data_IF_455610673252
#
_entry.id   IF_455610673252
#
_cell.length_a   1.000
_cell.length_b   1.000
_cell.length_c   1.000
_cell.angle_alpha   90.00
_cell.angle_beta   90.00
_cell.angle_gamma   90.00
#
_symmetry.space_group_name_H-M   'P 1'
#
loop_
_entity.id
_entity.type
_entity.pdbx_description
1 polymer ?
#
# COMPACT_ATOMS: atom_id res chain seq x y z
N UNK A 1 4.17 -24.67 7.21
CA UNK A 1 4.21 -23.06 6.61
C UNK A 1 5.51 -22.88 7.49
N UNK A 2 6.58 -23.49 7.41
CA UNK A 2 7.72 -22.61 8.37
C UNK A 2 8.41 -21.31 8.09
N UNK A 3 8.11 -21.47 5.93
CA UNK A 3 8.93 -20.11 5.56
C UNK A 3 8.57 -19.09 5.97
N UNK A 4 7.11 -18.85 6.83
CA UNK A 4 7.17 -17.20 6.54
C UNK A 4 6.98 -16.61 8.37
N UNK A 5 7.50 -17.89 8.83
CA UNK A 5 8.33 -16.96 10.16
C UNK A 5 9.47 -16.74 10.35
N UNK A 6 10.17 -16.22 9.22
CA UNK A 6 11.29 -15.84 9.30
C UNK A 6 11.64 -14.76 8.49
N UNK A 7 10.77 -14.18 7.57
CA UNK A 7 11.17 -13.31 6.39
C UNK A 7 11.91 -13.91 5.50
N UNK A 8 12.39 -15.17 5.23
CA UNK A 8 13.94 -15.89 4.77
C UNK A 8 12.87 -16.10 3.06
N UNK A 9 11.21 -15.41 2.88
CA UNK A 9 10.93 -15.52 1.45
C UNK A 9 11.41 -14.69 0.08
N UNK A 10 12.40 -14.06 0.38
CA UNK A 10 13.33 -12.95 -0.49
C UNK A 10 14.31 -14.11 -0.87
N UNK A 11 14.89 -15.17 -0.60
CA UNK A 11 15.83 -16.39 -0.69
C UNK A 11 15.12 -17.05 -1.62
N UNK A 12 13.69 -16.98 -1.92
CA UNK A 12 13.05 -18.08 -3.00
C UNK A 12 12.43 -16.93 -4.02
N UNK A 13 13.52 -17.89 -5.11
CA UNK A 13 13.34 -17.04 -6.55
C UNK A 13 11.98 -17.34 -6.94
N UNK A 14 11.47 -18.16 -7.34
CA UNK A 14 9.62 -18.30 -7.49
C UNK A 14 9.12 -17.18 -6.48
N UNK A 15 9.22 -16.97 -5.22
CA UNK A 15 7.99 -15.96 -4.21
C UNK A 15 8.77 -14.79 -4.99
N UNK A 16 9.79 -14.26 -5.01
CA UNK A 16 10.38 -12.80 -4.87
C UNK A 16 9.84 -12.78 -6.70
N UNK A 17 9.92 -13.63 -7.69
CA UNK A 17 9.34 -13.11 -8.85
C UNK A 17 7.72 -12.94 -8.59
N UNK A 18 6.79 -13.89 -8.37
CA UNK A 18 5.29 -13.74 -8.08
C UNK A 18 5.47 -11.97 -7.80
N UNK A 19 6.01 -11.90 -6.08
CA UNK A 19 5.72 -10.61 -5.78
C UNK A 19 6.40 -9.36 -6.48
N UNK A 20 7.86 -9.74 -7.43
CA UNK A 20 8.00 -8.17 -8.09
C UNK A 20 6.84 -8.02 -9.02
N UNK A 21 6.44 -9.23 -9.73
CA UNK A 21 5.38 -9.33 -10.71
C UNK A 21 4.28 -8.50 -10.04
N UNK A 22 3.91 -8.81 -8.87
CA UNK A 22 2.58 -8.27 -8.53
C UNK A 22 2.53 -6.89 -7.89
N UNK A 23 4.15 -6.33 -7.65
CA UNK A 23 4.42 -5.08 -7.28
C UNK A 23 3.80 -4.39 -8.89
N UNK A 24 4.42 -4.79 -9.89
CA UNK A 24 4.35 -3.34 -10.92
C UNK A 24 2.93 -3.81 -11.54
N UNK A 25 1.85 -4.70 -10.74
CA UNK A 25 0.33 -4.63 -11.11
C UNK A 25 0.19 -3.39 -10.35
N UNK A 26 0.27 -3.22 -8.94
CA UNK A 26 0.09 -2.13 -7.71
C UNK A 26 0.58 -1.27 -8.33
N UNK A 27 2.07 -0.98 -9.02
CA UNK A 27 2.35 0.54 -9.76
C UNK A 27 1.66 1.28 -10.44
N UNK A 28 1.25 0.16 -11.70
CA UNK A 28 0.27 0.27 -12.34
C UNK A 28 -1.16 0.62 -12.10
N UNK A 29 -1.43 0.12 -11.25
CA UNK A 29 -3.32 0.73 -9.95
C UNK A 29 -2.67 2.37 -9.50
N UNK A 30 -1.71 2.31 -8.59
CA UNK A 30 -1.15 3.18 -8.25
C UNK A 30 -1.09 4.74 -9.45
N UNK A 31 -0.68 4.53 -10.22
CA UNK A 31 -0.80 5.39 -11.47
C UNK A 31 -2.10 5.85 -11.95
N UNK A 32 -2.74 4.50 -12.28
CA UNK A 32 -4.12 4.93 -12.95
C UNK A 32 -5.01 5.70 -11.88
N UNK A 33 -4.47 5.61 -10.63
CA UNK A 33 -5.56 6.10 -9.52
C UNK A 33 -5.39 7.72 -9.78
N UNK A 34 -3.96 8.15 -9.92
CA UNK A 34 -3.81 9.39 -10.66
C UNK A 34 -4.48 10.12 -11.93
N UNK A 35 -4.14 9.13 -12.52
CA UNK A 35 -4.82 9.61 -14.21
C UNK A 35 -6.20 9.91 -13.76
N UNK A 36 -7.45 8.81 -12.91
CA UNK A 36 -8.71 8.96 -13.21
C UNK A 36 -8.80 9.56 -12.16
N UNK A 37 -8.18 10.41 -11.23
CA UNK A 37 -8.52 11.23 -10.34
C UNK A 37 -8.40 12.95 -11.42
N UNK A 38 -7.40 12.99 -11.81
CA UNK A 38 -6.85 14.00 -12.88
C UNK A 38 -7.83 14.21 -14.08
N UNK A 39 -8.63 13.12 -14.86
CA UNK A 39 -9.50 13.02 -15.87
C UNK A 39 -11.09 13.75 -14.88
N UNK A 40 -11.02 13.50 -13.76
CA UNK A 40 -12.75 14.16 -13.22
C UNK A 40 -12.46 15.52 -12.72
N UNK A 41 -11.47 15.67 -11.80
CA UNK A 41 -11.15 16.78 -10.64
C UNK A 41 -9.92 17.09 -11.40
N UNK A 42 -9.81 18.28 -10.18
CA UNK A 42 -8.49 19.01 -10.34
C UNK A 42 -7.86 19.26 -8.36
N UNK A 43 -6.38 18.98 -7.96
CA UNK A 43 -6.66 19.66 -6.86
C UNK A 43 -6.92 20.86 -6.03
N UNK A 44 -8.13 21.08 -6.91
CA UNK A 44 -8.73 22.59 -6.24
C UNK A 44 -10.06 22.18 -5.20
N UNK A 45 -10.30 22.51 -4.02
CA UNK A 45 -11.53 22.32 -3.92
C UNK A 45 -13.05 22.70 -4.33
N UNK A 46 -12.92 23.83 -5.81
CA UNK A 46 -13.80 23.94 -6.35
C UNK A 46 -14.16 23.10 -7.52
N UNK A 47 -12.96 22.51 -7.85
CA UNK A 47 -13.50 21.24 -8.75
C UNK A 47 -13.95 20.38 -8.59
N UNK A 48 -13.51 19.60 -7.06
CA UNK A 48 -14.10 19.08 -6.38
C UNK A 48 -15.51 19.38 -6.16
N UNK A 49 -15.96 20.35 -5.62
CA UNK A 49 -17.20 20.58 -5.84
C UNK A 49 -18.30 20.33 -6.66
N UNK A 50 -17.67 20.79 -7.82
CA UNK A 50 -18.05 20.62 -9.06
C UNK A 50 -18.66 19.29 -9.76
N UNK A 51 -17.30 18.42 -9.09
CA UNK A 51 -17.98 17.09 -9.59
C UNK A 51 -18.52 16.69 -8.96
N UNK A 52 -18.49 16.73 -7.37
CA UNK A 52 -19.82 16.13 -6.52
C UNK A 52 -21.58 16.60 -7.10
N UNK A 53 -21.18 18.00 -6.54
CA UNK A 53 -22.18 18.81 -6.75
C UNK A 53 -23.67 19.09 -7.83
N UNK A 54 -21.82 19.09 -9.04
CA UNK A 54 -22.65 19.63 -9.95
C UNK A 54 -22.13 21.24 -10.16
N UNK A 55 -22.38 21.88 -11.19
CA UNK A 55 -21.95 23.30 -11.95
C UNK A 55 -22.86 23.46 -13.07
N UNK A 56 -23.66 24.68 -12.66
CA UNK A 56 -24.24 24.99 -14.12
C UNK A 56 -23.74 25.51 -15.13
N UNK A 57 -22.77 26.35 -14.75
CA UNK A 57 -21.79 26.71 -15.62
C UNK A 57 -20.81 25.95 -16.81
N UNK A 58 -21.00 24.42 -15.95
CA UNK A 58 -20.12 23.79 -16.77
C UNK A 58 -20.96 22.63 -17.25
N UNK A 59 -22.24 22.60 -17.15
CA UNK A 59 -23.42 21.56 -17.62
C UNK A 59 -23.11 20.54 -16.72
N UNK A 60 -22.42 20.23 -15.68
CA UNK A 60 -22.50 18.99 -15.11
C UNK A 60 -23.83 19.18 -13.60
N UNK A 61 -23.72 17.36 -13.80
CA UNK A 61 -24.78 17.18 -13.22
C UNK A 61 -24.71 16.66 -11.58
N UNK A 62 -25.18 17.15 -10.66
CA UNK A 62 -24.41 16.33 -9.54
C UNK A 62 -24.66 15.36 -9.60
N UNK A 63 -23.65 13.97 -8.46
CA UNK A 63 -23.60 12.77 -8.85
C UNK A 63 -24.77 12.65 -7.65
N UNK A 64 -25.42 11.10 -8.50
CA UNK A 64 -26.91 10.74 -7.79
C UNK A 64 -26.13 9.93 -6.69
N UNK A 65 -26.87 9.78 -5.73
CA UNK A 65 -26.75 8.55 -4.45
C UNK A 65 -26.26 6.90 -5.35
N UNK A 66 -26.87 6.65 -5.88
CA UNK A 66 -27.04 5.32 -6.08
C UNK A 66 -25.33 5.36 -7.78
N UNK A 67 -25.16 6.19 -8.31
CA UNK A 67 -23.79 6.33 -8.66
C UNK A 67 -22.74 6.13 -8.02
N UNK A 68 -22.89 6.84 -6.67
CA UNK A 68 -21.72 7.07 -6.08
C UNK A 68 -21.64 5.63 -4.96
N UNK A 69 -22.72 4.76 -4.53
CA UNK A 69 -22.44 3.56 -3.91
C UNK A 69 -22.31 2.32 -4.90
N UNK A 70 -22.56 2.23 -6.12
CA UNK A 70 -21.99 1.41 -7.18
C UNK A 70 -20.83 1.79 -7.08
N UNK A 71 -19.88 3.02 -7.04
CA UNK A 71 -18.46 3.08 -7.16
C UNK A 71 -17.47 2.82 -6.04
N UNK A 72 -18.10 3.23 -4.77
CA UNK A 72 -18.20 2.91 -3.30
C UNK A 72 -17.72 1.55 -3.06
N UNK A 73 -19.13 0.75 -3.77
CA UNK A 73 -19.33 -1.07 -3.46
C UNK A 73 -17.82 -1.37 -4.20
N UNK A 74 -17.57 -1.21 -5.82
CA UNK A 74 -16.79 -1.10 -6.40
C UNK A 74 -14.97 -1.09 -5.52
N UNK A 75 -14.68 -0.07 -5.17
CA UNK A 75 -13.46 0.94 -4.83
C UNK A 75 -13.55 0.04 -3.31
N UNK A 76 -13.91 -0.25 -2.37
CA UNK A 76 -13.90 0.00 -1.25
C UNK A 76 -12.91 -1.25 -0.51
N UNK A 77 -13.70 -2.18 -1.72
CA UNK A 77 -12.95 -4.06 -1.18
C UNK A 77 -11.43 -3.75 -1.85
N UNK A 78 -11.48 -3.59 -3.67
CA UNK A 78 -10.21 -3.11 -3.93
C UNK A 78 -9.00 -2.57 -2.98
N UNK A 79 -9.50 -0.83 -2.93
CA UNK A 79 -8.80 -0.04 -1.80
C UNK A 79 -8.39 -1.39 -0.89
N UNK A 80 -9.56 -1.71 -0.19
CA UNK A 80 -9.10 -2.66 1.39
C UNK A 80 -7.71 -3.50 1.33
N UNK A 81 -8.12 -4.69 0.07
CA UNK A 81 -7.35 -5.37 -0.54
C UNK A 81 -5.85 -5.30 -1.32
N UNK A 82 -5.58 -4.08 -1.54
CA UNK A 82 -4.52 -3.25 -1.81
C UNK A 82 -3.49 -3.16 -0.48
N UNK A 83 -4.03 -2.22 0.56
CA UNK A 83 -3.62 -1.74 1.44
C UNK A 83 -3.16 -3.15 2.37
N UNK A 84 -4.22 -4.06 2.72
CA UNK A 84 -3.71 -5.23 2.84
C UNK A 84 -2.74 -5.84 2.71
N UNK A 85 -2.46 -6.14 1.79
CA UNK A 85 -1.42 -6.37 0.61
C UNK A 85 -0.05 -6.15 1.11
N UNK A 86 -0.22 -4.57 0.57
CA UNK A 86 0.57 -4.12 1.02
C UNK A 86 1.65 -3.67 2.67
N UNK A 87 0.62 -3.64 3.40
CA UNK A 87 0.90 -3.37 5.01
C UNK A 87 1.27 -5.11 5.55
N UNK A 88 0.66 -5.95 4.87
CA UNK A 88 0.82 -7.33 5.08
C UNK A 88 2.47 -7.56 4.91
N UNK A 89 3.05 -7.43 3.92
CA UNK A 89 4.33 -7.56 3.26
C UNK A 89 5.39 -6.53 3.77
N UNK A 90 4.83 -5.35 4.53
CA UNK A 90 5.51 -4.61 5.47
C UNK A 90 5.97 -4.83 6.88
N UNK A 91 5.19 -6.06 7.14
CA UNK A 91 5.17 -6.99 8.53
C UNK A 91 6.78 -7.51 8.51
N UNK A 92 7.24 -8.06 7.09
CA UNK A 92 8.62 -8.56 7.18
C UNK A 92 9.58 -7.87 6.81
N UNK A 93 9.35 -6.55 6.51
CA UNK A 93 10.39 -5.56 6.74
C UNK A 93 10.97 -5.03 7.33
N UNK A 94 12.49 -4.80 7.45
CA UNK A 94 13.00 -4.33 8.60
C UNK A 94 12.90 -3.01 9.36
N UNK A 95 11.73 -2.66 9.17
CA UNK A 95 11.05 -1.65 10.34
C UNK A 95 11.02 -1.77 12.18
N UNK A 96 11.16 -1.37 12.55
CA UNK A 96 11.16 -1.14 13.91
C UNK A 96 9.33 -1.18 14.10
N UNK A 97 9.00 -2.09 15.40
CA UNK A 97 7.64 -2.49 15.29
C UNK A 97 6.67 -1.08 15.27
N UNK A 98 7.11 -0.60 16.54
CA UNK A 98 5.99 1.34 16.18
C UNK A 98 6.08 1.68 15.33
N UNK A 99 7.06 1.37 14.10
CA UNK A 99 6.74 2.13 12.45
C UNK A 99 6.04 1.88 12.20
N UNK A 100 6.27 0.29 11.75
CA UNK A 100 5.10 -0.82 11.57
C UNK A 100 3.20 -0.30 11.75
N UNK A 101 3.71 -0.17 12.85
CA UNK A 101 1.94 -0.46 13.31
C UNK A 101 1.35 1.09 13.38
N UNK A 102 2.27 1.74 13.13
CA UNK A 102 1.55 3.49 12.72
C UNK A 102 1.60 3.48 11.03
N UNK A 103 2.30 2.77 10.30
CA UNK A 103 2.05 2.89 9.06
C UNK A 103 0.73 1.52 8.96
N UNK A 104 0.53 1.09 9.42
CA UNK A 104 -0.71 0.40 8.94
C UNK A 104 -1.94 0.87 9.38
N UNK A 105 -1.71 1.44 10.47
CA UNK A 105 -3.12 2.38 10.88
C UNK A 105 -3.27 3.59 10.35
N UNK A 106 -2.53 4.21 10.19
CA UNK A 106 -2.14 5.50 8.78
C UNK A 106 -2.70 4.99 7.33
N UNK A 107 -2.05 3.69 6.71
CA UNK A 107 -2.54 3.34 5.91
C UNK A 107 -4.18 3.49 5.68
N UNK A 108 -4.66 2.17 6.55
CA UNK A 108 -6.33 2.06 6.41
C UNK A 108 -7.19 3.27 6.50
N UNK A 109 -6.60 3.93 7.73
CA UNK A 109 -7.28 5.44 8.14
C UNK A 109 -7.61 6.38 6.97
N UNK A 110 -6.06 6.42 5.73
CA UNK A 110 -6.37 7.45 4.87
C UNK A 110 -6.73 6.77 3.64
N UNK A 111 -7.12 5.28 3.61
CA UNK A 111 -7.77 4.69 2.90
C UNK A 111 -9.61 4.70 2.93
N UNK A 112 -10.41 4.98 4.01
CA UNK A 112 -11.42 5.56 4.12
C UNK A 112 -11.82 6.85 4.42
N UNK A 113 -10.81 7.19 4.87
CA UNK A 113 -11.48 9.08 4.69
C UNK A 113 -10.80 9.98 3.34
N UNK A 114 -10.48 8.79 2.30
CA UNK A 114 -10.10 9.04 0.89
C UNK A 114 -11.82 8.86 0.50
N UNK A 115 -12.12 7.54 0.66
CA UNK A 115 -13.11 7.23 0.16
C UNK A 115 -14.78 7.63 0.11
N UNK A 116 -14.43 7.95 1.75
CA UNK A 116 -15.73 8.57 2.52
C UNK A 116 -15.69 10.21 2.35
N UNK A 117 -15.20 11.21 2.08
CA UNK A 117 -14.39 12.37 1.62
C UNK A 117 -15.67 12.99 0.84
N UNK A 118 -15.71 11.48 -0.47
CA UNK A 118 -16.60 11.99 -1.67
C UNK A 118 -17.88 12.25 -1.39
N UNK A 119 -18.42 11.51 0.18
CA UNK A 119 -19.66 11.39 0.71
C UNK A 119 -19.97 12.55 1.15
N UNK A 120 -19.04 12.78 2.24
CA UNK A 120 -19.01 14.17 2.71
C UNK A 120 -19.52 15.61 2.17
N UNK A 121 -18.30 15.59 1.25
CA UNK A 121 -18.83 16.51 0.24
C UNK A 121 -20.70 16.47 -0.83
N UNK A 122 -21.04 15.25 -0.84
CA UNK A 122 -22.38 15.52 -1.51
C UNK A 122 -23.17 15.12 -0.44
N UNK A 123 -23.06 15.09 0.41
CA UNK A 123 -24.14 14.94 1.63
C UNK A 123 -24.76 15.76 2.77
N UNK A 124 -23.34 16.38 3.12
CA UNK A 124 -22.87 16.82 4.15
C UNK A 124 -22.42 18.26 4.21
N UNK A 125 -21.44 18.48 3.44
CA UNK A 125 -21.28 19.74 3.35
C UNK A 125 -19.90 19.92 2.58
N UNK A 126 -20.33 21.12 1.38
CA UNK A 126 -18.94 21.61 0.40
C UNK A 126 -17.73 21.97 0.82
N UNK A 127 -17.47 22.22 2.14
CA UNK A 127 -16.32 22.54 3.23
C UNK A 127 -15.17 21.16 3.51
N UNK A 128 -16.17 20.06 2.94
CA UNK A 128 -15.55 18.95 2.92
C UNK A 128 -14.34 18.33 1.73
N UNK A 129 -14.76 19.11 0.69
CA UNK A 129 -14.02 19.47 -0.58
C UNK A 129 -11.88 19.08 -0.16
N UNK A 130 -11.57 20.14 0.97
CA UNK A 130 -10.52 20.37 1.25
C UNK A 130 -9.53 18.96 1.88
N UNK A 131 -10.74 18.10 2.90
CA UNK A 131 -10.85 17.03 2.86
C UNK A 131 -10.35 16.07 1.93
N UNK A 132 -11.17 16.05 0.68
CA UNK A 132 -10.87 15.23 -0.50
C UNK A 132 -9.84 15.73 -0.74
N UNK A 133 -9.43 16.47 -0.91
CA UNK A 133 -7.99 17.07 -1.45
C UNK A 133 -7.04 16.09 -1.46
N UNK A 134 -6.97 16.60 0.44
CA UNK A 134 -5.95 16.66 1.39
C UNK A 134 -5.55 14.58 1.67
N UNK A 135 -6.88 14.00 2.12
CA UNK A 135 -6.63 13.02 1.63
C UNK A 135 -6.34 11.93 0.92
N UNK A 136 -6.53 12.69 -0.76
CA UNK A 136 -6.18 11.98 -1.42
C UNK A 136 -4.55 12.18 -1.81
N UNK A 137 -4.02 13.05 -1.62
CA UNK A 137 -2.15 13.43 -1.64
C UNK A 137 -2.07 12.49 -0.61
N UNK A 138 -1.98 12.91 0.38
CA UNK A 138 -1.55 11.52 1.38
C UNK A 138 -1.58 10.27 1.15
N UNK A 139 -3.10 9.61 0.72
CA UNK A 139 -3.35 8.49 0.12
C UNK A 139 -2.35 8.02 -0.95
N UNK A 140 -2.22 8.37 -1.64
CA UNK A 140 -1.14 8.60 -2.82
C UNK A 140 0.33 8.54 -2.41
N UNK A 141 0.50 9.15 -1.57
CA UNK A 141 1.73 9.79 -0.87
C UNK A 141 2.45 8.13 -0.26
N UNK A 142 1.48 7.85 0.35
CA UNK A 142 1.47 6.53 1.71
C UNK A 142 1.38 5.39 0.19
N UNK A 143 0.69 5.21 -0.89
CA UNK A 143 1.02 4.18 -1.49
C UNK A 143 2.22 3.92 -2.22
N UNK A 144 2.18 5.22 -2.49
CA UNK A 144 3.89 5.37 -3.18
C UNK A 144 4.66 4.62 -2.30
N UNK A 145 4.85 5.34 -1.00
CA UNK A 145 6.05 4.68 0.39
C UNK A 145 6.20 3.27 0.25
N UNK A 146 5.22 2.72 0.53
CA UNK A 146 4.57 1.03 0.47
C UNK A 146 5.21 0.21 -0.27
N UNK A 147 4.75 1.16 -1.99
CA UNK A 147 5.41 0.22 -2.81
C UNK A 147 6.98 0.68 -3.04
N UNK A 148 7.25 1.68 -3.10
CA UNK A 148 8.86 1.67 -3.09
C UNK A 148 9.79 1.31 -1.79
N UNK A 149 8.99 1.01 -0.48
CA UNK A 149 9.84 0.39 0.57
C UNK A 149 9.49 -1.25 -0.06
N UNK A 150 9.10 -1.96 -0.46
CA UNK A 150 8.80 -3.37 -1.03
C UNK A 150 9.58 -3.59 -1.84
N UNK A 151 9.53 -2.19 -3.11
CA UNK A 151 10.73 -2.91 -4.16
C UNK A 151 11.85 -2.97 -3.08
N UNK A 152 12.39 -1.95 -2.67
CA UNK A 152 14.19 -1.82 -1.90
C UNK A 152 14.30 -3.33 -1.12
N UNK A 153 12.98 -3.51 -0.25
CA UNK A 153 13.32 -4.69 0.73
C UNK A 153 13.45 -5.58 0.04
N UNK A 154 12.62 -6.05 -1.29
CA UNK A 154 12.74 -7.36 -2.15
C UNK A 154 13.95 -7.33 -3.15
N UNK A 155 14.68 -6.24 -3.28
CA UNK A 155 15.79 -5.73 -4.13
C UNK A 155 17.02 -6.39 -3.27
N UNK A 156 17.14 -5.74 -1.51
CA UNK A 156 17.90 -6.31 -0.95
C UNK A 156 18.74 -7.80 -0.81
N UNK A 157 19.44 -7.81 -1.50
CA UNK A 157 20.27 -9.14 -1.44
C UNK A 157 20.11 -9.69 0.50
N UNK A 158 19.70 -10.72 0.65
CA UNK A 158 19.76 -11.45 1.72
C UNK A 158 21.05 -11.94 2.14
N UNK A 159 22.09 -10.69 2.59
CA UNK A 159 23.76 -11.60 3.06
C UNK A 159 23.23 -12.93 3.81
N UNK A 160 23.56 -13.84 2.95
CA UNK A 160 23.90 -14.94 3.85
C UNK A 160 24.23 -15.14 5.53
N UNK A 161 23.33 -15.36 6.78
CA UNK A 161 24.12 -15.67 7.47
C UNK A 161 24.51 -16.52 7.68
N UNK A 162 26.14 -16.91 7.42
CA UNK A 162 27.06 -17.50 7.43
C UNK A 162 27.31 -18.28 8.96
N UNK A 163 26.46 -19.53 8.53
CA UNK A 163 26.22 -20.71 9.40
C UNK A 163 27.13 -20.85 10.54
N UNK A 164 27.53 -19.65 11.49
CA UNK A 164 28.20 -19.91 12.68
C UNK A 164 28.11 -21.40 13.37
N UNK A 165 26.85 -21.85 13.17
CA UNK A 165 26.51 -23.17 13.86
C UNK A 165 27.42 -24.11 13.08
N UNK A 166 27.11 -24.64 11.66
CA UNK A 166 28.08 -25.34 11.17
C UNK A 166 29.45 -25.06 11.23
N UNK A 167 30.31 -24.15 12.04
CA UNK A 167 31.33 -24.06 12.36
C UNK A 167 31.52 -24.31 13.41
N UNK A 168 30.58 -24.59 14.36
CA UNK A 168 30.71 -25.53 16.23
C UNK A 168 30.61 -26.43 15.78
N UNK A 169 30.55 -27.25 14.58
CA UNK A 169 30.16 -28.92 14.93
C UNK A 169 31.11 -29.57 13.67
N UNK A 170 32.24 -28.53 13.69
CA UNK A 170 33.48 -29.90 12.88
C UNK A 170 34.46 -30.79 14.46
N UNK A 171 34.13 -32.01 14.04
CA UNK A 171 34.47 -32.70 15.12
C UNK A 171 36.01 -32.41 15.37
N UNK A 172 35.97 -32.20 16.49
CA UNK A 172 37.88 -31.89 17.26
C UNK A 172 38.48 -32.80 16.71
N UNK A 173 39.78 -32.82 16.05
CA UNK A 173 40.47 -33.92 15.37
C UNK A 173 40.89 -34.91 16.40
N UNK A 174 40.59 -35.88 16.56
CA UNK A 174 41.29 -36.82 17.10
C UNK A 174 42.83 -37.22 17.06
N UNK A 175 42.71 -37.09 18.48
CA UNK A 175 44.65 -36.20 18.81
C UNK A 175 45.11 -38.33 18.90
N UNK A 176 45.51 -39.09 17.70
CA UNK A 176 46.22 -40.49 18.22
C UNK A 176 47.66 -39.91 18.76
N UNK A 177 47.07 -40.07 20.02
CA UNK A 177 48.73 -40.44 20.47
C UNK A 177 48.89 -42.08 20.47
N UNK A 178 49.82 -42.14 19.40
CA UNK A 178 50.39 -43.27 19.44
C UNK A 178 51.39 -43.89 20.18
N UNK A 179 51.22 -45.09 21.28
CA UNK A 179 52.38 -45.78 21.72
C UNK A 179 53.26 -46.09 21.18
#
# INVERSE_FOLDING_TARGET
>A
MKYMQNGSFQNQSLMKLTLMLTLVFLTGFWITNFALYFAKMNLTPQSVQDYFLGSEEKYKMPRTFQSMLEVTHSHLPMIGLVVLFLTHLLIFAPYKFKNKVSIIICGFTLALLNESAGWLVRFVSPAFAWLKVTTFIAFQIMLGFLITALVIFLMRDSTPEVNLQTANQRPKPKNNKAV
#
